data_IF_202773931650
#
_entry.id   IF_202773931650
#
_cell.length_a   1.000
_cell.length_b   1.000
_cell.length_c   1.000
_cell.angle_alpha   90.00
_cell.angle_beta   90.00
_cell.angle_gamma   90.00
#
_symmetry.space_group_name_H-M   'P 1'
#
loop_
_entity.id
_entity.type
_entity.pdbx_description
1 polymer ?
#
# COMPACT_ATOMS: atom_id res chain seq x y z
N UNK A 1 11.04 -26.43 -30.57
CA UNK A 1 11.68 -25.64 -29.99
C UNK A 1 10.67 -24.39 -28.78
N UNK A 2 10.50 -24.24 -28.06
CA UNK A 2 10.02 -23.44 -27.09
C UNK A 2 10.64 -21.95 -27.63
N UNK A 3 10.11 -21.14 -28.15
CA UNK A 3 10.54 -19.98 -28.95
C UNK A 3 10.84 -18.86 -27.53
N UNK A 4 12.31 -18.59 -27.71
CA UNK A 4 13.10 -17.72 -26.29
C UNK A 4 11.93 -16.58 -26.43
N UNK A 5 11.65 -16.32 -25.21
CA UNK A 5 10.75 -15.25 -24.82
C UNK A 5 11.77 -14.30 -24.04
N UNK A 6 11.48 -13.08 -25.16
CA UNK A 6 12.51 -11.95 -25.41
C UNK A 6 12.05 -10.53 -24.74
N UNK A 7 10.35 -10.63 -24.48
CA UNK A 7 9.83 -9.15 -24.69
C UNK A 7 8.49 -9.70 -23.64
N UNK A 8 8.21 -9.56 -22.69
CA UNK A 8 7.24 -9.46 -21.86
C UNK A 8 6.28 -8.28 -21.53
N UNK A 9 5.41 -8.29 -21.09
CA UNK A 9 4.45 -7.17 -20.89
C UNK A 9 3.47 -7.38 -18.97
N UNK A 10 3.55 -6.79 -18.58
CA UNK A 10 3.49 -6.96 -17.22
C UNK A 10 2.29 -5.59 -16.66
N UNK A 11 0.73 -5.93 -16.57
CA UNK A 11 0.10 -5.03 -16.70
C UNK A 11 -0.47 -4.74 -14.77
N UNK A 12 -0.55 -3.03 -14.41
CA UNK A 12 -1.09 -3.23 -13.37
C UNK A 12 -1.35 -1.74 -13.63
N UNK A 13 -2.43 -1.56 -13.82
CA UNK A 13 -2.94 -0.05 -14.00
C UNK A 13 -3.38 0.84 -12.59
N UNK A 14 -3.46 -0.08 -11.13
CA UNK A 14 -3.94 0.92 -9.98
C UNK A 14 -4.18 -0.94 -8.79
N UNK A 15 -3.92 0.08 -7.21
CA UNK A 15 -3.55 1.59 -6.86
C UNK A 15 -2.10 1.25 -6.49
N UNK A 16 -1.78 2.30 -5.90
CA UNK A 16 -0.52 2.38 -5.13
C UNK A 16 0.32 0.95 -4.43
N UNK A 17 -0.20 0.72 -3.67
CA UNK A 17 -0.43 -0.49 -3.08
C UNK A 17 0.04 -1.74 -3.93
N UNK A 18 -0.92 -1.72 -4.14
CA UNK A 18 -1.14 -2.88 -5.73
C UNK A 18 -0.21 -2.99 -6.48
N UNK A 19 0.76 -1.93 -7.07
CA UNK A 19 1.61 -1.81 -7.94
C UNK A 19 2.82 -1.83 -7.27
N UNK A 20 2.82 -1.46 -5.78
CA UNK A 20 4.19 -2.18 -5.50
C UNK A 20 4.06 -3.44 -4.94
N UNK A 21 3.03 -4.25 -4.55
CA UNK A 21 3.24 -5.45 -4.45
C UNK A 21 3.16 -6.37 -6.18
N UNK A 22 3.36 -5.90 -6.93
CA UNK A 22 3.93 -6.69 -8.58
C UNK A 22 5.44 -6.27 -8.45
N UNK A 23 5.73 -5.76 -7.30
CA UNK A 23 7.57 -5.46 -7.79
C UNK A 23 8.05 -6.78 -7.35
N UNK A 24 8.17 -7.95 -6.83
CA UNK A 24 8.81 -9.84 -6.41
C UNK A 24 8.49 -9.95 -7.65
N UNK A 25 7.51 -10.16 -8.98
CA UNK A 25 6.86 -10.55 -10.04
C UNK A 25 7.85 -10.03 -10.51
N UNK A 26 7.69 -8.58 -11.23
CA UNK A 26 8.82 -7.85 -12.06
C UNK A 26 10.02 -8.29 -12.25
N UNK A 27 11.02 -8.06 -10.47
CA UNK A 27 12.28 -8.65 -10.42
C UNK A 27 12.57 -9.70 -10.81
N UNK A 28 11.63 -10.77 -10.50
CA UNK A 28 11.43 -12.24 -10.69
C UNK A 28 11.66 -12.70 -12.27
N UNK A 29 10.68 -11.96 -13.26
CA UNK A 29 10.52 -12.06 -14.47
C UNK A 29 11.90 -11.48 -15.28
N UNK A 30 12.75 -10.21 -14.47
CA UNK A 30 13.55 -9.80 -15.19
C UNK A 30 14.93 -10.68 -14.70
N UNK A 31 14.72 -11.42 -13.46
CA UNK A 31 16.25 -12.03 -13.42
C UNK A 31 16.47 -13.08 -13.64
N UNK A 32 15.13 -14.01 -13.56
CA UNK A 32 15.18 -15.76 -14.22
C UNK A 32 14.97 -15.94 -15.37
N UNK A 33 14.31 -15.11 -16.65
CA UNK A 33 14.41 -15.17 -17.91
C UNK A 33 15.72 -14.19 -18.47
N UNK A 34 16.35 -15.20 -19.03
CA UNK A 34 17.36 -14.72 -19.98
C UNK A 34 17.03 -13.57 -21.15
N UNK A 35 17.69 -12.58 -20.56
CA UNK A 35 17.99 -11.58 -21.84
C UNK A 35 16.56 -11.29 -22.27
N UNK A 36 15.37 -10.96 -21.21
CA UNK A 36 14.33 -10.47 -21.25
C UNK A 36 14.33 -8.76 -21.38
N UNK A 37 13.40 -8.69 -22.01
CA UNK A 37 12.64 -7.24 -21.55
C UNK A 37 11.75 -7.21 -21.06
N UNK A 38 11.34 -6.17 -20.01
CA UNK A 38 10.00 -6.35 -19.00
C UNK A 38 9.71 -4.69 -19.33
N UNK A 39 8.51 -5.07 -19.53
CA UNK A 39 7.53 -3.80 -20.12
C UNK A 39 6.09 -3.73 -18.79
N UNK A 40 6.24 -2.63 -18.33
CA UNK A 40 5.00 -2.15 -17.43
C UNK A 40 4.19 -1.32 -17.84
N UNK A 41 2.91 -1.67 -17.54
CA UNK A 41 1.67 -0.83 -17.95
C UNK A 41 0.79 -0.60 -16.81
N UNK A 42 0.69 0.78 -17.27
CA UNK A 42 0.11 1.70 -15.19
C UNK A 42 -0.38 3.09 -16.19
N UNK A 43 -1.30 3.26 -15.11
CA UNK A 43 -1.74 4.74 -15.33
C UNK A 43 -0.90 5.87 -14.95
N UNK A 44 -0.75 6.82 -15.52
CA UNK A 44 0.24 7.87 -15.48
C UNK A 44 0.30 8.50 -14.18
N UNK A 45 -0.67 8.52 -13.50
CA UNK A 45 -0.53 9.04 -12.02
C UNK A 45 -0.03 8.12 -11.29
N UNK A 46 0.35 6.93 -11.08
CA UNK A 46 1.35 6.22 -11.43
C UNK A 46 3.11 5.90 -11.43
N UNK A 47 3.50 6.71 -11.97
CA UNK A 47 4.57 7.05 -12.92
C UNK A 47 5.72 7.00 -11.71
N UNK A 48 5.71 7.63 -10.79
CA UNK A 48 6.74 7.75 -9.66
C UNK A 48 6.98 6.24 -9.36
N UNK A 49 6.14 5.74 -9.06
CA UNK A 49 6.51 4.20 -8.34
C UNK A 49 7.21 3.49 -9.25
N UNK A 50 6.94 3.36 -11.08
CA UNK A 50 7.67 2.45 -11.16
C UNK A 50 8.71 2.85 -12.26
N UNK A 51 9.24 4.42 -12.36
CA UNK A 51 10.21 4.59 -13.53
C UNK A 51 11.80 4.95 -12.50
N UNK A 52 11.73 4.51 -11.26
CA UNK A 52 13.15 3.78 -11.09
C UNK A 52 13.05 2.58 -10.46
N UNK A 53 12.35 1.80 -10.78
CA UNK A 53 12.68 0.30 -10.67
C UNK A 53 13.46 -0.22 -12.21
N UNK A 54 14.67 -0.63 -11.75
CA UNK A 54 16.07 -1.13 -12.15
C UNK A 54 15.71 -2.57 -13.01
N UNK A 55 14.35 -2.82 -12.67
CA UNK A 55 14.24 -4.05 -13.13
C UNK A 55 12.67 -4.21 -14.23
N UNK A 56 12.57 -3.10 -14.98
CA UNK A 56 11.72 -2.76 -15.73
C UNK A 56 12.26 -1.77 -16.92
N UNK A 57 12.13 -2.50 -18.03
CA UNK A 57 13.06 -1.86 -19.23
C UNK A 57 11.96 -0.47 -19.97
N UNK A 58 11.01 -0.82 -19.79
CA UNK A 58 10.11 0.58 -20.70
C UNK A 58 8.59 0.59 -19.57
N UNK A 59 8.42 1.53 -19.59
CA UNK A 59 7.01 1.93 -19.36
C UNK A 59 6.07 2.20 -19.86
N UNK A 60 4.70 2.01 -20.09
CA UNK A 60 3.28 2.36 -20.83
C UNK A 60 2.88 2.64 -20.13
N UNK A 61 2.17 3.96 -20.19
CA UNK A 61 0.96 5.26 -19.54
C UNK A 61 -0.19 4.88 -20.03
N UNK A 62 -1.14 4.42 -19.30
CA UNK A 62 -2.62 4.41 -19.75
C UNK A 62 -3.03 6.23 -19.24
N UNK A 63 -3.25 6.45 -19.92
CA UNK A 63 -4.09 8.06 -20.40
C UNK A 63 -5.47 8.20 -20.71
N UNK A 64 -6.12 7.15 -20.49
CA UNK A 64 -7.65 7.70 -20.13
C UNK A 64 -7.87 7.08 -21.66
N UNK A 65 -6.82 6.78 -22.50
CA UNK A 65 -7.27 6.61 -24.26
C UNK A 65 -6.51 5.06 -24.32
N UNK A 66 -7.42 4.32 -24.16
CA UNK A 66 -7.05 2.35 -24.21
C UNK A 66 -6.90 2.28 -25.48
N UNK A 67 -7.21 2.78 -26.68
CA UNK A 67 -6.93 2.69 -28.10
C UNK A 67 -5.79 3.08 -28.72
N UNK A 68 -5.15 4.55 -27.92
CA UNK A 68 -3.59 4.64 -28.00
C UNK A 68 -2.79 4.16 -27.35
N UNK A 69 -3.59 3.36 -26.18
CA UNK A 69 -2.24 2.71 -25.29
C UNK A 69 -2.02 0.89 -26.21
N UNK A 70 -3.07 0.39 -26.92
CA UNK A 70 -2.97 -0.57 -27.36
C UNK A 70 -2.00 -0.47 -28.66
N UNK A 71 -2.17 0.59 -29.72
CA UNK A 71 -1.61 1.04 -30.78
C UNK A 71 -0.23 0.88 -30.25
N UNK A 72 0.57 0.98 -29.27
CA UNK A 72 1.55 1.81 -28.72
C UNK A 72 2.03 0.28 -28.64
N UNK A 73 1.32 -0.21 -27.73
CA UNK A 73 1.83 -1.78 -26.75
C UNK A 73 1.94 -2.84 -28.44
N UNK A 74 1.19 -3.07 -29.50
CA UNK A 74 1.66 -3.65 -30.49
C UNK A 74 2.12 -3.13 -31.11
N UNK A 75 3.16 -2.15 -31.64
CA UNK A 75 4.38 -1.90 -32.47
C UNK A 75 5.89 -2.70 -31.16
N UNK A 76 5.38 -2.77 -30.07
CA UNK A 76 6.59 -3.60 -29.08
C UNK A 76 6.67 -5.21 -29.44
N UNK A 77 6.09 -5.68 -30.27
CA UNK A 77 6.02 -7.38 -30.45
C UNK A 77 5.95 -8.35 -29.08
N UNK A 78 5.37 -8.02 -28.36
CA UNK A 78 5.38 -8.71 -26.81
C UNK A 78 5.21 -10.37 -27.54
N UNK A 79 6.29 -10.92 -26.59
CA UNK A 79 6.22 -12.60 -26.58
C UNK A 79 4.90 -13.41 -25.69
N UNK A 80 4.79 -12.09 -24.44
CA UNK A 80 3.65 -12.98 -23.77
C UNK A 80 3.31 -11.73 -22.80
N UNK A 81 2.06 -11.72 -22.53
CA UNK A 81 1.31 -10.96 -21.72
C UNK A 81 1.09 -11.55 -20.11
N UNK A 82 1.57 -10.44 -18.95
CA UNK A 82 1.02 -11.09 -17.67
C UNK A 82 -0.28 -10.10 -17.00
N UNK A 83 -0.91 -10.06 -16.99
CA UNK A 83 -2.27 -9.39 -16.54
C UNK A 83 -2.81 -9.54 -15.21
N UNK A 84 -1.95 -8.85 -14.21
CA UNK A 84 -2.01 -8.70 -13.01
C UNK A 84 -3.08 -7.92 -12.20
N UNK A 85 -3.51 -7.29 -13.16
CA UNK A 85 -4.74 -6.36 -12.78
C UNK A 85 -6.31 -6.94 -13.69
N UNK A 86 -6.54 -7.89 -14.13
CA UNK A 86 -7.39 -8.78 -14.49
C UNK A 86 -9.14 -7.96 -14.46
N UNK A 87 -9.12 -7.09 -15.11
CA UNK A 87 -10.04 -6.32 -15.55
C UNK A 87 -10.97 -6.13 -17.04
N UNK A 88 -12.04 -5.40 -17.48
CA UNK A 88 -12.67 -5.29 -18.75
C UNK A 88 -11.40 -4.77 -19.84
N UNK A 89 -10.91 -4.16 -19.36
CA UNK A 89 -9.63 -3.20 -20.14
C UNK A 89 -8.23 -3.88 -20.53
N UNK A 90 -8.01 -4.96 -19.28
CA UNK A 90 -6.67 -5.20 -19.53
C UNK A 90 -7.20 -6.94 -20.66
N UNK A 91 -8.60 -7.58 -20.26
CA UNK A 91 -9.00 -8.41 -21.44
C UNK A 91 -9.03 -8.05 -22.63
N UNK A 92 -9.66 -6.42 -22.76
CA UNK A 92 -9.71 -5.98 -24.63
C UNK A 92 -8.46 -6.13 -24.59
N UNK A 93 -6.81 -5.48 -24.20
CA UNK A 93 -5.59 -5.61 -24.59
C UNK A 93 -5.09 -6.60 -24.76
N UNK A 94 -5.03 -7.46 -24.02
CA UNK A 94 -4.92 -8.78 -24.35
C UNK A 94 -5.28 -9.58 -25.85
N UNK A 95 -6.71 -9.40 -25.64
CA UNK A 95 -7.57 -9.66 -27.18
C UNK A 95 -7.07 -9.12 -27.95
N UNK A 96 -6.70 -7.44 -27.85
CA UNK A 96 -5.87 -6.70 -29.60
C UNK A 96 -4.36 -7.10 -29.35
N UNK A 97 -4.00 -7.45 -28.25
CA UNK A 97 -2.46 -8.20 -28.65
C UNK A 97 -2.17 -9.49 -29.48
N UNK A 98 -3.16 -10.48 -29.08
CA UNK A 98 -3.52 -11.76 -29.46
C UNK A 98 -2.08 -12.38 -29.74
N UNK A 99 -1.45 -12.47 -28.12
CA UNK A 99 -0.55 -13.02 -27.56
C UNK A 99 -0.93 -14.23 -26.72
N UNK A 100 0.18 -14.48 -26.45
CA UNK A 100 0.37 -15.62 -25.01
C UNK A 100 -0.27 -14.67 -23.74
N UNK A 101 -1.00 -15.32 -22.90
CA UNK A 101 -1.08 -14.19 -21.63
C UNK A 101 -1.20 -15.42 -20.68
N UNK A 102 -1.09 -14.89 -19.34
CA UNK A 102 -1.63 -15.45 -18.01
C UNK A 102 -2.09 -14.48 -17.71
N UNK A 103 -2.59 -14.73 -16.01
CA UNK A 103 -3.70 -14.16 -14.99
C UNK A 103 -3.59 -14.56 -13.60
N UNK A 104 -3.32 -14.13 -12.66
CA UNK A 104 -3.19 -14.21 -11.26
C UNK A 104 -5.05 -14.77 -11.08
N UNK A 105 -5.03 -15.12 -10.24
CA UNK A 105 -6.23 -15.36 -9.63
C UNK A 105 -6.71 -14.61 -8.51
N UNK A 106 -7.56 -13.83 -8.53
CA UNK A 106 -8.54 -12.13 -8.37
C UNK A 106 -9.41 -13.10 -7.23
N UNK A 107 -9.59 -14.25 -6.77
CA UNK A 107 -10.22 -14.81 -5.97
C UNK A 107 -11.60 -13.94 -6.02
N UNK A 108 -12.09 -13.42 -6.32
CA UNK A 108 -13.93 -12.37 -6.33
C UNK A 108 -14.84 -12.86 -5.71
N UNK A 109 -15.18 -14.54 -5.99
CA UNK A 109 -16.10 -15.55 -5.59
C UNK A 109 -15.79 -15.61 -3.85
N UNK A 110 -15.07 -15.42 -3.59
CA UNK A 110 -14.61 -16.26 -2.01
C UNK A 110 -14.51 -15.00 -1.45
N UNK A 111 -13.73 -14.10 -1.84
CA UNK A 111 -14.19 -12.14 -1.00
C UNK A 111 -15.41 -12.03 -1.11
N UNK A 112 -16.30 -12.16 -2.40
CA UNK A 112 -17.82 -11.75 -2.28
C UNK A 112 -18.38 -12.63 -0.87
N UNK A 113 -18.31 -13.72 -1.03
CA UNK A 113 -18.99 -15.26 0.36
C UNK A 113 -18.31 -14.47 1.78
N UNK A 114 -17.43 -13.71 1.71
CA UNK A 114 -16.49 -13.79 3.00
C UNK A 114 -17.18 -12.44 3.41
N UNK A 115 -17.65 -11.33 2.69
CA UNK A 115 -17.64 -9.93 2.58
C UNK A 115 -18.97 -10.49 2.96
N UNK A 116 -20.44 -10.30 2.36
CA UNK A 116 -21.86 -10.75 2.54
C UNK A 116 -22.21 -11.57 3.05
N UNK A 117 -21.59 -12.98 3.17
CA UNK A 117 -22.09 -14.26 4.37
C UNK A 117 -21.13 -14.70 5.49
N UNK A 118 -20.34 -13.86 5.52
CA UNK A 118 -18.90 -14.15 6.34
C UNK A 118 -18.44 -15.40 6.29
N UNK A 119 -18.39 -16.69 5.34
CA UNK A 119 -18.03 -17.26 5.46
C UNK A 119 -16.83 -17.39 4.42
N UNK A 120 -15.52 -17.36 5.22
CA UNK A 120 -14.35 -17.37 4.95
C UNK A 120 -13.64 -18.76 4.36
N UNK A 121 -13.60 -18.77 2.88
CA UNK A 121 -13.19 -19.52 1.87
C UNK A 121 -11.85 -18.64 1.13
N UNK A 122 -10.99 -18.26 1.74
CA UNK A 122 -10.19 -17.93 1.66
C UNK A 122 -8.50 -18.81 1.48
N UNK A 123 -8.09 -18.99 0.64
CA UNK A 123 -6.52 -19.68 0.82
C UNK A 123 -5.78 -18.39 1.73
N UNK A 124 -5.41 -19.09 2.75
CA UNK A 124 -4.35 -18.31 3.37
C UNK A 124 -2.84 -18.29 2.63
N UNK A 125 -3.27 -17.36 1.35
CA UNK A 125 -1.95 -17.30 0.27
C UNK A 125 -1.71 -15.81 0.15
N UNK A 126 -0.68 -15.32 0.45
CA UNK A 126 -0.79 -13.64 -0.06
C UNK A 126 -0.82 -13.53 -1.57
N UNK A 127 -1.47 -12.08 -1.79
CA UNK A 127 -1.83 -11.67 -2.75
C UNK A 127 -0.33 -11.95 -3.98
N UNK A 128 1.02 -11.02 -3.54
CA UNK A 128 2.51 -11.49 -4.46
C UNK A 128 2.39 -13.05 -5.03
N UNK A 129 2.09 -13.82 -3.72
CA UNK A 129 2.76 -15.31 -4.35
C UNK A 129 1.54 -15.28 -5.67
N UNK A 130 0.19 -14.68 -5.58
CA UNK A 130 -0.61 -15.22 -6.81
C UNK A 130 -0.48 -14.21 -7.70
N UNK A 131 0.45 -13.38 -7.35
CA UNK A 131 1.05 -12.66 -8.53
C UNK A 131 1.95 -13.43 -9.51
N UNK A 132 2.91 -14.03 -8.44
CA UNK A 132 4.23 -14.89 -8.78
C UNK A 132 3.27 -16.39 -9.74
N UNK A 133 2.40 -16.81 -9.13
CA UNK A 133 1.73 -17.46 -9.78
C UNK A 133 1.29 -17.46 -11.49
N UNK A 134 1.14 -16.08 -11.78
CA UNK A 134 0.96 -15.76 -13.08
C UNK A 134 2.10 -15.83 -13.73
N UNK A 135 3.33 -15.75 -13.30
CA UNK A 135 4.69 -16.27 -14.05
C UNK A 135 5.00 -17.85 -14.15
N UNK A 136 4.39 -18.57 -13.45
CA UNK A 136 4.68 -20.23 -14.00
C UNK A 136 4.43 -20.76 -15.08
N UNK A 137 3.84 -19.99 -16.22
CA UNK A 137 4.10 -20.56 -17.63
C UNK A 137 5.51 -20.39 -17.90
N UNK A 138 6.36 -19.54 -17.43
CA UNK A 138 7.08 -19.23 -17.93
C UNK A 138 8.51 -19.23 -17.53
N UNK A 139 8.48 -20.42 -16.25
CA UNK A 139 8.92 -21.19 -15.38
C UNK A 139 9.72 -20.71 -14.00
N UNK A 140 9.03 -18.81 -13.85
CA UNK A 140 9.49 -18.21 -13.02
C UNK A 140 9.15 -18.51 -11.96
N UNK A 141 9.70 -18.42 -10.27
CA UNK A 141 9.95 -19.01 -9.11
C UNK A 141 9.67 -17.54 -8.16
N UNK A 142 8.92 -17.79 -6.93
CA UNK A 142 9.52 -17.16 -6.38
C UNK A 142 10.80 -16.75 -5.50
N UNK A 143 11.50 -15.45 -5.18
CA UNK A 143 12.68 -15.76 -5.02
C UNK A 143 12.99 -15.20 -3.10
N UNK A 144 11.82 -15.13 -2.62
CA UNK A 144 11.58 -14.67 -0.84
C UNK A 144 12.11 -13.65 -1.12
N UNK A 145 12.32 -12.82 -1.99
CA UNK A 145 13.08 -11.35 -1.29
C UNK A 145 12.39 -10.31 -0.35
N UNK A 146 10.49 -10.54 -0.68
CA UNK A 146 9.57 -9.59 -0.61
C UNK A 146 9.80 -8.81 -1.68
N UNK A 147 9.25 -7.05 -0.95
CA UNK A 147 8.87 -6.63 -1.73
C UNK A 147 10.19 -4.97 -2.26
N UNK A 148 10.40 -4.61 -3.29
CA UNK A 148 10.87 -3.16 -3.43
C UNK A 148 10.31 -1.79 -3.82
N UNK A 149 11.19 -1.25 -3.87
CA UNK A 149 10.55 0.29 -3.58
C UNK A 149 11.90 1.18 -3.96
N UNK A 150 12.04 1.72 -4.48
CA UNK A 150 13.24 2.36 -5.38
C UNK A 150 12.84 3.56 -5.28
N UNK A 151 13.75 4.31 -4.97
CA UNK A 151 13.37 6.00 -4.06
C UNK A 151 14.86 6.89 -5.25
N UNK A 152 14.35 7.62 -5.96
CA UNK A 152 15.75 8.72 -6.30
C UNK A 152 16.56 9.37 -5.74
N UNK A 153 17.22 9.48 -6.19
CA UNK A 153 18.38 10.31 -4.98
C UNK A 153 17.63 12.08 -5.06
N UNK A 154 16.89 12.74 -6.16
CA UNK A 154 16.27 13.83 -5.91
C UNK A 154 15.23 13.56 -4.44
N UNK A 155 14.70 12.36 -4.50
CA UNK A 155 13.66 12.52 -3.23
C UNK A 155 13.58 11.94 -2.43
N UNK A 156 15.15 12.15 -1.75
CA UNK A 156 15.97 11.74 -0.34
C UNK A 156 15.74 12.30 0.22
N UNK A 157 14.91 12.30 1.59
CA UNK A 157 14.65 13.61 2.34
C UNK A 157 15.75 13.24 3.27
N UNK A 158 17.05 14.29 3.47
CA UNK A 158 17.46 14.89 4.50
C UNK A 158 17.27 14.56 5.94
N UNK A 159 17.58 14.40 6.77
CA UNK A 159 17.74 14.09 7.83
C UNK A 159 17.28 16.09 8.89
N UNK A 160 18.47 16.64 8.23
CA UNK A 160 18.25 18.42 8.82
C UNK A 160 17.10 19.09 8.13
N UNK A 161 16.28 18.17 6.93
CA UNK A 161 14.89 19.04 6.99
C UNK A 161 13.76 18.40 7.52
N UNK A 162 13.86 17.39 8.85
CA UNK A 162 13.35 17.23 9.95
C UNK A 162 13.36 18.07 11.22
N UNK A 163 12.13 18.55 11.91
CA UNK A 163 12.50 18.90 12.43
C UNK A 163 13.83 18.48 14.28
N UNK A 164 14.28 19.11 14.58
CA UNK A 164 15.68 18.45 15.48
C UNK A 164 15.26 17.23 16.35
N UNK A 165 13.70 17.63 16.77
CA UNK A 165 13.37 16.33 17.54
C UNK A 165 13.36 14.99 17.03
N UNK A 166 12.69 14.77 15.83
CA UNK A 166 12.58 13.76 14.49
C UNK A 166 13.63 13.28 14.06
N UNK A 167 15.13 14.04 14.72
CA UNK A 167 16.15 13.57 13.81
C UNK A 167 16.98 12.43 14.11
N UNK A 168 17.09 12.19 15.06
CA UNK A 168 17.63 10.88 15.74
C UNK A 168 16.93 9.43 15.72
N UNK A 169 15.70 9.89 16.34
CA UNK A 169 14.48 8.92 15.86
C UNK A 169 13.32 8.99 16.43
N UNK A 170 12.66 8.33 15.40
CA UNK A 170 10.79 8.81 15.16
C UNK A 170 10.51 7.56 14.94
N UNK A 171 8.88 7.64 14.85
CA UNK A 171 8.11 7.03 14.28
C UNK A 171 7.09 7.12 13.15
N UNK A 172 6.96 6.22 12.16
CA UNK A 172 5.75 7.37 10.98
C UNK A 172 3.91 6.61 11.40
N UNK A 173 3.53 7.35 10.93
CA UNK A 173 1.75 7.00 11.24
C UNK A 173 1.43 7.49 10.21
N UNK A 174 1.45 6.69 9.03
CA UNK A 174 0.59 6.80 7.83
C UNK A 174 -0.76 7.09 8.33
N UNK A 175 -1.40 8.39 8.30
CA UNK A 175 -3.20 8.47 8.74
C UNK A 175 -3.24 8.26 7.32
N UNK A 176 -3.23 8.39 6.38
CA UNK A 176 -3.74 8.78 5.20
C UNK A 176 -4.49 7.17 4.62
N UNK A 177 -5.06 7.38 3.53
CA UNK A 177 -6.15 6.16 3.20
C UNK A 177 -7.49 6.68 2.03
N UNK A 178 -7.71 5.93 1.18
CA UNK A 178 -8.67 6.39 -0.38
C UNK A 178 -10.11 6.05 0.53
N UNK A 179 -9.80 5.69 1.13
CA UNK A 179 -11.24 5.38 2.39
C UNK A 179 -11.62 5.59 3.53
N UNK A 180 -12.95 6.37 4.26
CA UNK A 180 -12.91 6.63 5.13
C UNK A 180 -13.42 5.31 6.55
N UNK A 181 -13.72 4.29 5.78
CA UNK A 181 -13.57 3.29 6.72
C UNK A 181 -12.43 2.54 6.93
N UNK A 182 -11.26 2.58 6.31
CA UNK A 182 -10.23 2.03 6.51
C UNK A 182 -9.66 3.10 7.31
N UNK A 183 -9.75 4.58 7.68
CA UNK A 183 -8.96 5.42 8.80
C UNK A 183 -9.34 5.55 10.09
N UNK A 184 -8.55 5.36 11.27
CA UNK A 184 -9.17 5.62 12.27
C UNK A 184 -10.12 6.95 12.57
N UNK A 185 -10.69 7.32 13.62
CA UNK A 185 -11.18 8.59 13.62
C UNK A 185 -10.28 9.47 14.71
N UNK A 186 -10.49 10.62 14.31
CA UNK A 186 -8.96 11.66 14.64
C UNK A 186 -9.00 11.46 16.20
N UNK A 187 -10.29 11.03 17.53
CA UNK A 187 -9.90 10.54 18.51
C UNK A 187 -8.99 9.48 18.88
N UNK A 188 -9.20 8.29 17.96
CA UNK A 188 -8.22 7.10 17.90
C UNK A 188 -6.82 7.46 17.49
N UNK A 189 -6.87 8.24 16.46
CA UNK A 189 -5.71 8.54 16.25
C UNK A 189 -4.57 9.42 17.26
N UNK A 190 -5.66 10.00 18.04
CA UNK A 190 -4.50 10.78 18.95
C UNK A 190 -4.21 9.70 20.06
N UNK A 191 -5.22 9.18 20.25
CA UNK A 191 -4.81 8.15 21.76
C UNK A 191 -4.28 7.26 20.90
N UNK A 192 -3.73 7.14 19.66
CA UNK A 192 -2.24 5.88 19.15
C UNK A 192 -1.34 7.01 19.43
N UNK A 193 -1.45 7.83 19.17
CA UNK A 193 0.24 8.56 19.15
C UNK A 193 0.38 9.16 20.75
N UNK A 194 -0.65 9.23 21.19
CA UNK A 194 -0.13 9.32 22.93
C UNK A 194 0.49 7.85 23.91
N UNK A 195 0.03 6.83 23.26
CA UNK A 195 0.52 5.80 23.36
C UNK A 195 1.48 5.02 22.60
N UNK A 196 2.24 5.70 21.33
CA UNK A 196 3.54 5.28 21.16
C UNK A 196 4.26 6.86 21.96
N UNK A 197 3.87 7.63 22.09
CA UNK A 197 4.45 8.56 23.40
C UNK A 197 6.12 8.72 23.14
N UNK A 198 6.53 9.12 21.19
CA UNK A 198 7.42 9.40 21.04
C UNK A 198 7.40 10.78 19.75
N UNK A 199 8.93 10.39 19.31
CA UNK A 199 8.51 11.25 18.25
C UNK A 199 7.56 10.71 16.56
N UNK A 200 6.78 11.45 16.33
CA UNK A 200 5.73 10.76 15.40
C UNK A 200 6.05 11.75 13.88
N UNK A 201 6.25 11.09 12.84
CA UNK A 201 6.08 12.13 11.30
C UNK A 201 4.48 11.16 11.35
N UNK A 202 3.55 12.37 11.01
CA UNK A 202 2.71 11.81 10.40
C UNK A 202 2.82 11.74 8.70
N UNK A 203 1.98 10.81 7.99
CA UNK A 203 2.76 10.95 6.31
C UNK A 203 1.03 10.85 6.31
N UNK A 204 0.57 11.55 4.98
CA UNK A 204 -0.74 11.61 4.12
C UNK A 204 -0.63 12.98 3.16
N UNK A 205 -1.59 12.12 2.59
CA UNK A 205 -1.83 13.43 1.54
C UNK A 205 -2.45 15.11 1.80
N UNK A 206 -2.82 15.60 0.67
CA UNK A 206 -3.28 16.92 1.02
C UNK A 206 -4.55 16.97 1.58
N UNK A 207 -5.47 15.89 1.23
CA UNK A 207 -6.65 16.04 1.75
C UNK A 207 -6.50 15.39 3.43
N UNK A 208 -5.38 15.37 3.72
CA UNK A 208 -4.98 14.61 5.17
C UNK A 208 -4.37 15.49 6.09
N UNK A 209 -3.79 16.71 5.70
CA UNK A 209 -3.15 17.70 6.06
C UNK A 209 -3.78 18.23 7.56
N UNK A 210 -5.33 18.37 7.11
CA UNK A 210 -5.67 19.41 8.13
C UNK A 210 -5.88 18.23 9.36
N UNK A 211 -6.26 17.24 9.38
CA UNK A 211 -6.63 16.05 10.54
C UNK A 211 -4.86 15.77 11.24
N UNK A 212 -3.79 16.03 10.20
CA UNK A 212 -2.13 15.79 11.09
C UNK A 212 -2.40 16.93 11.79
N UNK A 213 -2.65 17.95 11.36
CA UNK A 213 -2.45 19.94 12.14
C UNK A 213 -2.97 19.24 13.28
N UNK A 214 -4.18 19.19 13.36
CA UNK A 214 -5.56 18.86 14.56
C UNK A 214 -5.13 17.64 15.34
N UNK A 215 -4.05 16.87 14.81
CA UNK A 215 -3.50 15.98 15.57
C UNK A 215 -2.38 16.52 16.06
N UNK A 216 -1.45 17.62 15.57
CA UNK A 216 0.15 18.24 15.95
C UNK A 216 -0.83 18.76 17.17
N UNK A 217 -1.71 20.24 16.83
CA UNK A 217 -2.34 20.78 17.60
C UNK A 217 -2.48 20.12 19.15
N UNK A 218 -3.11 19.16 19.23
CA UNK A 218 -3.73 18.34 20.40
C UNK A 218 -2.26 18.50 21.33
N UNK A 219 -1.12 17.69 20.59
CA UNK A 219 0.17 17.65 21.86
C UNK A 219 1.68 19.01 21.87
N UNK A 220 1.16 20.29 21.03
CA UNK A 220 1.59 20.90 21.42
C UNK A 220 1.46 22.13 22.23
N UNK A 221 2.35 22.06 23.50
CA UNK A 221 2.11 22.24 24.43
C UNK A 221 1.97 24.04 24.56
N UNK A 222 2.69 24.90 23.68
CA UNK A 222 2.80 26.12 23.64
C UNK A 222 1.16 26.69 23.50
N UNK A 223 0.10 25.77 22.86
CA UNK A 223 -1.49 26.55 22.82
C UNK A 223 -2.15 26.16 23.77
N UNK A 224 -3.26 26.87 24.05
CA UNK A 224 -4.00 26.66 25.08
C UNK A 224 -4.95 25.79 24.33
N UNK A 225 -5.45 24.57 25.25
CA UNK A 225 -5.84 23.58 24.29
C UNK A 225 -7.67 23.29 24.23
N UNK A 226 -7.56 24.54 23.22
CA UNK A 226 -9.34 24.29 22.87
C UNK A 226 -9.69 23.46 21.79
N UNK A 227 -8.93 22.20 21.80
CA UNK A 227 -9.32 21.05 21.62
C UNK A 227 -9.01 19.50 22.52
N UNK A 228 -10.14 20.25 23.61
CA UNK A 228 -10.69 19.30 24.85
C UNK A 228 -12.04 18.60 24.14
N UNK A 229 -11.37 17.49 23.53
CA UNK A 229 -13.11 16.55 23.52
C UNK A 229 -12.92 16.08 24.34
N UNK A 230 -14.02 15.77 24.54
CA UNK A 230 -14.54 14.58 25.86
C UNK A 230 -14.08 13.45 26.10
N UNK A 231 -13.44 12.99 26.91
CA UNK A 231 -12.73 11.32 27.02
C UNK A 231 -11.37 11.62 26.29
N UNK A 232 -10.43 12.51 26.18
CA UNK A 232 -9.46 12.76 25.59
C UNK A 232 -8.35 13.41 27.10
N UNK A 233 -8.87 13.59 28.41
CA UNK A 233 -8.45 14.68 29.39
C UNK A 233 -7.44 13.42 30.49
N UNK A 234 -7.68 11.87 29.99
CA UNK A 234 -6.54 10.87 30.53
C UNK A 234 -5.37 11.29 29.98
N UNK A 235 -4.83 11.64 28.62
CA UNK A 235 -3.82 11.25 27.69
C UNK A 235 -2.64 11.97 28.59
N UNK A 236 -1.58 11.67 28.31
CA UNK A 236 -0.25 12.13 28.82
C UNK A 236 0.53 12.96 27.93
N UNK A 237 0.09 13.59 26.80
CA UNK A 237 0.61 14.46 25.76
C UNK A 237 2.02 14.76 25.70
N UNK A 238 2.87 13.37 25.56
CA UNK A 238 4.23 13.38 25.88
C UNK A 238 4.78 13.09 24.22
N UNK A 239 3.54 12.60 23.65
CA UNK A 239 4.29 12.40 22.09
C UNK A 239 4.65 13.76 21.60
N UNK A 240 5.48 13.39 20.82
CA UNK A 240 6.28 15.08 19.77
C UNK A 240 5.59 14.68 18.51
N UNK A 241 4.93 15.80 17.83
CA UNK A 241 3.89 15.66 16.25
C UNK A 241 4.58 16.44 15.49
N UNK A 242 4.97 15.93 14.41
CA UNK A 242 5.60 16.48 13.26
C UNK A 242 4.19 16.25 11.77
N UNK A 243 3.58 17.23 11.70
CA UNK A 243 2.97 16.84 10.56
C UNK A 243 3.54 17.40 9.16
N UNK A 244 3.31 16.11 8.78
CA UNK A 244 4.19 16.09 7.04
C UNK A 244 2.62 15.90 6.24
N UNK A 245 1.78 15.76 6.26
CA UNK A 245 0.77 15.15 5.50
C UNK A 245 0.89 16.31 4.57
N UNK A 246 0.62 16.05 3.32
CA UNK A 246 0.84 17.21 2.29
C UNK A 246 2.01 17.99 1.64
N UNK A 247 3.36 17.77 2.66
CA UNK A 247 4.39 18.13 2.37
C UNK A 247 5.30 17.17 1.64
N UNK A 248 4.92 16.44 1.65
CA UNK A 248 6.15 15.21 1.30
C UNK A 248 5.32 14.63 -0.10
N UNK A 249 5.93 14.31 -1.19
CA UNK A 249 5.94 13.07 -2.18
C UNK A 249 5.34 11.87 -1.93
N UNK A 250 5.33 10.76 -2.58
CA UNK A 250 5.24 9.39 -2.26
C UNK A 250 6.64 9.45 -2.10
N UNK A 251 7.43 9.66 -2.87
CA UNK A 251 8.69 8.91 -2.96
C UNK A 251 9.61 9.36 -1.59
N UNK A 252 9.29 10.42 -1.33
CA UNK A 252 9.93 11.44 -0.39
C UNK A 252 9.04 10.78 1.09
N UNK A 253 7.77 10.57 0.94
CA UNK A 253 7.40 9.85 1.89
C UNK A 253 7.95 8.65 2.08
N UNK A 254 8.29 7.63 1.41
CA UNK A 254 8.75 6.54 1.46
C UNK A 254 10.47 6.85 1.55
N UNK A 255 11.22 7.97 1.75
CA UNK A 255 12.65 8.00 2.33
C UNK A 255 12.42 8.20 4.02
N UNK A 256 11.39 8.74 4.11
CA UNK A 256 11.07 9.06 5.91
C UNK A 256 10.68 7.56 6.14
N UNK A 257 9.77 6.85 5.34
CA UNK A 257 9.29 5.49 6.18
C UNK A 257 10.97 4.61 6.07
N UNK A 258 11.63 4.72 5.50
CA UNK A 258 12.74 3.94 5.03
C UNK A 258 13.64 4.21 6.53
N UNK A 259 14.03 5.71 6.68
CA UNK A 259 14.33 5.83 7.84
C UNK A 259 14.14 5.63 9.67
N UNK A 260 12.48 5.39 9.27
CA UNK A 260 11.69 5.23 10.74
C UNK A 260 12.05 4.35 11.85
N UNK A 261 11.95 4.19 12.59
CA UNK A 261 12.35 3.13 13.59
C UNK A 261 11.30 1.38 13.25
N UNK A 262 9.22 2.23 13.74
CA UNK A 262 8.45 1.70 12.66
C UNK A 262 7.82 2.49 12.08
N UNK A 263 6.66 1.44 11.83
CA UNK A 263 5.74 2.27 10.94
C UNK A 263 4.09 1.97 11.69
N UNK A 264 3.12 3.08 11.88
CA UNK A 264 2.05 2.65 12.38
C UNK A 264 1.07 3.01 10.94
N UNK A 265 0.08 2.11 10.47
CA UNK A 265 -0.24 2.46 9.23
C UNK A 265 -2.13 1.75 8.83
N UNK A 266 -2.77 2.60 8.45
CA UNK A 266 -3.82 2.05 7.69
C UNK A 266 -3.91 0.60 6.62
N UNK A 267 -4.39 0.51 6.54
CA UNK A 267 -4.37 -0.67 5.12
C UNK A 267 -4.62 0.20 3.79
N UNK A 268 -3.23 0.76 3.47
CA UNK A 268 -2.79 1.67 2.61
C UNK A 268 -1.43 1.46 1.81
N UNK A 269 -1.30 2.40 0.95
CA UNK A 269 0.11 2.02 -0.23
C UNK A 269 1.29 1.95 0.61
N UNK A 270 1.17 2.67 2.19
CA UNK A 270 2.42 3.55 2.72
C UNK A 270 2.60 2.09 3.24
N UNK A 271 1.80 1.47 3.66
CA UNK A 271 2.40 -0.18 4.29
C UNK A 271 3.08 -1.67 3.47
N UNK A 272 2.60 -1.13 2.40
CA UNK A 272 3.16 -1.92 0.90
C UNK A 272 5.00 -1.44 1.03
N UNK A 273 4.97 -0.07 1.14
CA UNK A 273 5.94 0.74 1.03
C UNK A 273 7.27 0.32 2.26
N UNK A 274 6.57 0.51 3.44
CA UNK A 274 7.03 0.14 4.94
C UNK A 274 7.62 -1.24 4.39
N UNK A 275 6.77 -2.67 3.78
CA UNK A 275 7.24 -3.53 3.96
C UNK A 275 8.24 -3.80 2.70
N UNK A 276 8.23 -2.99 1.79
CA UNK A 276 9.67 -3.25 1.01
C UNK A 276 10.95 -2.70 1.53
N UNK A 277 11.08 -2.13 2.89
CA UNK A 277 12.31 -1.61 3.32
C UNK A 277 12.17 -2.35 4.48
N UNK A 278 11.35 -3.71 4.85
CA UNK A 278 11.32 -4.17 5.57
C UNK A 278 11.15 -3.77 7.70
N UNK A 279 10.73 -2.73 7.47
CA UNK A 279 10.39 -1.94 8.70
C UNK A 279 9.19 -2.91 9.51
N UNK A 280 9.40 -2.50 10.89
CA UNK A 280 8.28 -3.38 11.71
C UNK A 280 7.18 -2.20 12.07
N UNK A 281 6.04 -3.23 11.07
CA UNK A 281 4.88 -2.44 10.93
C UNK A 281 3.51 -2.88 11.56
N UNK A 282 3.19 -1.72 12.37
CA UNK A 282 1.60 -1.67 13.06
C UNK A 282 0.01 -1.67 12.13
N UNK A 283 -0.27 -2.65 11.56
CA UNK A 283 -1.40 -2.19 10.44
C UNK A 283 -2.88 -2.24 11.47
N UNK A 284 -3.65 -1.47 10.70
CA UNK A 284 -4.73 -1.23 11.28
C UNK A 284 -5.80 -1.47 10.90
N UNK A 285 -6.68 -2.24 10.68
CA UNK A 285 -7.45 -2.84 9.68
C UNK A 285 -9.09 -2.63 10.38
N UNK A 286 -9.99 -1.34 9.22
CA UNK A 286 -11.12 -1.65 9.79
C UNK A 286 -12.51 -2.61 9.08
N UNK A 287 -12.90 -1.76 7.97
CA UNK A 287 -14.08 -2.27 6.78
C UNK A 287 -13.76 -3.63 6.19
N UNK A 288 -12.47 -3.67 5.96
CA UNK A 288 -11.59 -4.65 5.37
C UNK A 288 -10.94 -5.26 6.12
N UNK A 289 -10.18 -7.14 5.62
CA UNK A 289 -9.57 -7.55 6.35
C UNK A 289 -8.20 -7.90 6.19
N UNK A 290 -7.13 -8.27 6.42
CA UNK A 290 -6.09 -9.41 6.19
C UNK A 290 -6.41 -10.34 5.21
N UNK A 291 -7.14 -11.30 5.59
CA UNK A 291 -7.67 -12.21 4.58
C UNK A 291 -7.68 -12.45 3.85
N UNK A 292 -7.67 -11.35 2.86
CA UNK A 292 -8.18 -10.94 1.39
C UNK A 292 -6.37 -10.75 1.19
N UNK A 293 -5.52 -11.23 1.61
CA UNK A 293 -3.90 -11.33 1.46
C UNK A 293 -3.04 -10.35 1.08
N UNK A 294 -3.29 -9.33 1.92
CA UNK A 294 -2.75 -8.00 1.55
C UNK A 294 -1.99 -7.31 2.72
N UNK A 295 -1.44 -8.01 3.91
CA UNK A 295 -1.53 -7.90 4.81
C UNK A 295 0.16 -7.47 4.68
N UNK A 296 0.95 -6.77 5.60
CA UNK A 296 2.79 -6.78 5.17
C UNK A 296 3.55 -8.15 4.80
N UNK A 297 3.98 -7.68 3.49
CA UNK A 297 4.88 -9.06 3.29
C UNK A 297 5.86 -9.23 3.54
N UNK A 298 6.74 -10.60 4.33
CA UNK A 298 7.79 -11.33 4.43
C UNK A 298 8.86 -9.62 5.21
N UNK A 299 8.03 -8.99 6.02
CA UNK A 299 8.72 -8.38 7.21
C UNK A 299 7.81 -8.42 8.46
N UNK A 300 8.45 -7.90 10.01
CA UNK A 300 7.67 -7.87 10.92
C UNK A 300 6.36 -7.06 11.04
N UNK A 301 5.31 -7.81 11.48
CA UNK A 301 4.16 -6.90 11.76
C UNK A 301 3.70 -7.28 12.85
N UNK A 302 2.49 -6.63 13.27
CA UNK A 302 1.42 -7.09 13.97
C UNK A 302 0.32 -6.00 13.48
N UNK A 303 -0.96 -6.83 13.43
CA UNK A 303 -2.46 -6.43 13.06
C UNK A 303 -3.30 -5.92 14.13
N UNK A 304 -4.02 -4.69 14.11
CA UNK A 304 -5.03 -4.34 15.16
C UNK A 304 -6.28 -3.89 14.42
N UNK A 305 -6.91 -5.21 14.79
CA UNK A 305 -8.47 -5.21 14.45
C UNK A 305 -9.39 -5.70 15.18
N UNK A 306 -10.68 -5.22 14.98
CA UNK A 306 -11.90 -5.50 15.90
C UNK A 306 -12.62 -7.13 15.58
N UNK A 307 -12.41 -8.11 15.51
CA UNK A 307 -12.76 -9.50 15.44
C UNK A 307 -14.54 -9.79 15.59
N UNK A 308 -14.74 -9.55 16.98
CA UNK A 308 -15.68 -9.57 17.78
C UNK A 308 -17.06 -8.65 17.12
N UNK A 309 -17.09 -8.05 16.09
CA UNK A 309 -18.03 -7.07 15.23
C UNK A 309 -18.55 -8.16 14.08
N UNK A 310 -19.86 -8.47 14.24
CA UNK A 310 -19.99 -9.60 13.21
C UNK A 310 -20.23 -9.15 11.75
N UNK A 311 -20.54 -7.67 11.42
CA UNK A 311 -20.82 -6.95 10.32
C UNK A 311 -19.08 -7.25 9.23
N UNK A 312 -17.97 -6.89 9.92
CA UNK A 312 -16.79 -7.21 9.87
C UNK A 312 -15.92 -8.66 8.42
N UNK A 313 -15.75 -8.64 7.34
CA UNK A 313 -15.38 -7.24 6.88
C UNK A 313 -16.77 -6.44 6.25
N UNK A 314 -16.73 -5.71 5.56
CA UNK A 314 -17.75 -5.54 4.72
C UNK A 314 -18.08 -5.17 3.57
N UNK A 315 -16.31 -4.55 3.23
CA UNK A 315 -16.10 -3.92 2.34
C UNK A 315 -15.12 -4.92 1.61
N UNK A 316 -14.36 -4.99 0.01
CA UNK A 316 -13.36 -5.53 -0.17
C UNK A 316 -11.83 -4.49 -0.46
N UNK A 317 -12.93 -3.23 -0.11
CA UNK A 317 -12.05 -1.61 -0.54
C UNK A 317 -12.15 -0.87 0.34
N UNK A 318 -13.19 -1.11 1.40
CA UNK A 318 -13.66 0.35 2.08
C UNK A 318 -15.15 0.75 1.64
N UNK A 319 -15.22 2.27 2.03
CA UNK A 319 -16.48 2.91 1.70
C UNK A 319 -16.25 4.45 2.30
N UNK A 320 -16.90 5.36 1.83
CA UNK A 320 -16.64 7.02 1.92
C UNK A 320 -17.42 6.88 3.78
N UNK A 321 -18.22 6.30 4.07
CA UNK A 321 -18.79 5.86 5.40
C UNK A 321 -18.97 4.55 5.93
N UNK A 322 -19.27 4.56 6.84
CA UNK A 322 -19.99 3.02 7.52
C UNK A 322 -20.94 2.90 7.29
N UNK A 323 -21.57 1.85 6.55
CA UNK A 323 -22.87 1.54 6.27
C UNK A 323 -23.76 0.82 7.42
N UNK A 324 -23.38 0.55 8.68
CA UNK A 324 -23.78 0.42 9.98
C UNK A 324 -24.03 2.03 10.60
N UNK A 325 -23.69 2.74 10.36
CA UNK A 325 -22.84 4.39 11.33
C UNK A 325 -22.52 4.13 12.66
N UNK A 326 -21.90 2.77 13.28
CA UNK A 326 -21.35 2.62 14.37
C UNK A 326 -20.07 2.64 14.74
N UNK A 327 -19.34 2.44 13.37
CA UNK A 327 -18.07 2.29 13.32
C UNK A 327 -17.37 1.72 14.77
N UNK A 328 -17.47 0.39 14.93
CA UNK A 328 -16.91 0.31 16.19
C UNK A 328 -15.69 -0.88 15.63
N UNK A 329 -15.22 -1.13 14.21
CA UNK A 329 -14.29 -1.66 13.68
C UNK A 329 -13.54 -0.24 13.91
N UNK A 330 -12.95 0.74 14.11
CA UNK A 330 -12.10 1.52 13.98
C UNK A 330 -12.25 1.76 15.48
N UNK A 331 -13.31 2.47 16.39
CA UNK A 331 -13.49 2.56 17.43
C UNK A 331 -13.12 2.14 18.63
N UNK A 332 -13.21 1.07 18.28
CA UNK A 332 -12.94 -0.17 19.18
C UNK A 332 -12.00 -0.94 19.24
N UNK A 333 -10.84 -0.89 18.35
CA UNK A 333 -9.00 -1.41 18.41
C UNK A 333 -8.59 -0.85 19.53
N UNK A 334 -8.25 -2.49 19.96
CA UNK A 334 -7.09 -2.29 20.88
C UNK A 334 -5.56 -2.15 20.74
N UNK A 335 -4.86 -1.23 20.76
CA UNK A 335 -3.77 -1.11 20.61
C UNK A 335 -3.08 -2.10 21.75
N UNK A 336 -2.63 -2.89 21.34
CA UNK A 336 -1.49 -3.55 22.66
C UNK A 336 -0.43 -3.83 21.95
N UNK A 337 0.49 -2.86 22.15
CA UNK A 337 2.00 -3.41 21.21
C UNK A 337 3.14 -2.62 22.58
N UNK A 338 4.45 -3.29 22.13
CA UNK A 338 5.38 -3.10 23.47
C UNK A 338 6.24 -1.99 22.33
N UNK A 339 6.73 -1.50 22.30
CA UNK A 339 8.03 -0.35 21.63
C UNK A 339 9.10 -0.13 22.54
N UNK A 340 10.50 -0.76 22.01
CA UNK A 340 11.67 -0.59 22.56
C UNK A 340 12.53 0.59 23.13
#
# INVERSE_FOLDING_TARGET
>A
MASEIKKILIIRFSSIGDIVLTTPAIRAAKTQLKDVEVHFATKEQYRIIVENNPYIDKVHYYNENLGQLIKSLKQENFDFVIDLHKNLRTKIIKTQLGKKSSSFQKLNIQKWLYVNFKVNKLPNVHIVDRYLDALKPLGVKNDGLGLDYFIPEKDEVEVSWLPETHREKYFVFAIGGQHATKKLPLKRMIELCDRINKPVILLGGKEDEKTGEEIANFFDRSKENKYYKKGLEELKKKAVIFNGCGKFNLNQSASIVRNADAVFTHDSGLMHIASAFKKRIFSIWGSTSPFFGMYPYKTQFSIFENNKIKCRPCSKIGFKKCPKGHFKCMNDVVFDFWLP
#
